data_IF_177225441904
#
_entry.id   IF_177225441904
#
_cell.length_a   1.000
_cell.length_b   1.000
_cell.length_c   1.000
_cell.angle_alpha   90.00
_cell.angle_beta   90.00
_cell.angle_gamma   90.00
#
_symmetry.space_group_name_H-M   'P 1'
#
loop_
_entity.id
_entity.type
_entity.pdbx_description
1 polymer ?
#
# COMPACT_ATOMS: atom_id res chain seq x y z
N UNK A 1 -29.33 -9.05 -19.51
CA UNK A 1 -27.95 -9.72 -19.21
C UNK A 1 -28.39 -10.19 -17.44
N UNK A 2 -27.71 -11.22 -17.54
CA UNK A 2 -27.98 -12.05 -16.56
C UNK A 2 -26.34 -11.62 -15.51
N UNK A 3 -26.33 -11.99 -14.22
CA UNK A 3 -25.28 -11.40 -13.14
C UNK A 3 -24.38 -12.13 -14.19
N UNK A 4 -23.77 -13.60 -14.62
CA UNK A 4 -22.94 -13.94 -15.16
C UNK A 4 -21.68 -13.12 -15.94
N UNK A 5 -22.86 -13.12 -17.48
CA UNK A 5 -22.55 -12.27 -18.33
C UNK A 5 -22.42 -10.67 -17.87
N UNK A 6 -23.08 -9.98 -17.11
CA UNK A 6 -22.03 -8.87 -16.44
C UNK A 6 -20.78 -8.79 -16.16
N UNK A 7 -20.41 -9.94 -14.91
CA UNK A 7 -19.28 -9.98 -14.49
C UNK A 7 -18.10 -10.82 -15.42
N UNK A 8 -18.44 -11.13 -16.28
CA UNK A 8 -18.21 -11.66 -17.75
C UNK A 8 -17.55 -10.83 -18.32
N UNK A 9 -18.31 -9.80 -18.56
CA UNK A 9 -18.39 -8.15 -19.39
C UNK A 9 -17.16 -7.29 -18.40
N UNK A 10 -17.75 -7.10 -17.31
CA UNK A 10 -16.51 -5.99 -16.54
C UNK A 10 -15.11 -6.46 -16.05
N UNK A 11 -15.47 -8.00 -16.36
CA UNK A 11 -13.62 -8.62 -16.20
C UNK A 11 -13.01 -8.67 -17.46
N UNK A 12 -13.91 -8.87 -18.64
CA UNK A 12 -13.32 -8.45 -20.04
C UNK A 12 -12.75 -6.98 -20.21
N UNK A 13 -13.38 -5.99 -19.64
CA UNK A 13 -13.03 -4.16 -19.83
C UNK A 13 -12.03 -4.30 -18.89
N UNK A 14 -12.01 -4.48 -17.69
CA UNK A 14 -11.13 -4.80 -17.01
C UNK A 14 -9.51 -5.16 -17.71
N UNK A 15 -9.56 -6.78 -18.11
CA UNK A 15 -7.97 -6.73 -18.78
C UNK A 15 -7.92 -5.76 -19.74
N UNK A 16 -8.52 -5.61 -20.36
CA UNK A 16 -8.23 -5.06 -21.76
C UNK A 16 -7.90 -3.06 -21.56
N UNK A 17 -8.06 -3.04 -20.19
CA UNK A 17 -7.57 -1.93 -19.73
C UNK A 17 -6.34 -1.97 -19.14
N UNK A 18 -6.37 -2.69 -18.45
CA UNK A 18 -5.17 -3.80 -17.99
C UNK A 18 -4.12 -3.30 -19.11
N UNK A 19 -4.11 -4.60 -20.25
CA UNK A 19 -3.88 -4.81 -21.57
C UNK A 19 -2.73 -3.60 -22.33
N UNK A 20 -4.06 -2.42 -22.15
CA UNK A 20 -3.25 -1.25 -22.86
C UNK A 20 -2.19 -0.36 -21.78
N UNK A 21 -2.50 -0.62 -20.80
CA UNK A 21 -1.69 -0.19 -19.60
C UNK A 21 -0.58 -0.73 -19.85
N UNK A 22 -0.54 -2.04 -19.36
CA UNK A 22 1.25 -2.31 -19.44
C UNK A 22 1.82 -2.28 -20.46
N UNK A 23 1.17 -2.30 -21.69
CA UNK A 23 2.04 -1.74 -22.92
C UNK A 23 1.95 -0.72 -23.57
N UNK A 24 1.29 0.29 -22.88
CA UNK A 24 1.79 1.82 -22.97
C UNK A 24 3.23 2.32 -22.80
N UNK A 25 4.03 3.31 -23.58
CA UNK A 25 5.55 3.71 -22.82
C UNK A 25 5.01 4.70 -21.48
N UNK A 26 3.86 4.68 -20.87
CA UNK A 26 3.82 5.62 -19.35
C UNK A 26 3.82 4.29 -18.20
N UNK A 27 3.62 2.92 -18.43
CA UNK A 27 3.86 2.02 -17.60
C UNK A 27 5.37 1.99 -16.97
N UNK A 28 6.10 2.31 -17.36
CA UNK A 28 7.70 2.11 -16.76
C UNK A 28 7.82 2.96 -15.60
N UNK A 29 7.37 4.54 -16.44
CA UNK A 29 7.72 5.51 -15.53
C UNK A 29 6.80 5.55 -14.40
N UNK A 30 5.59 4.96 -14.44
CA UNK A 30 4.49 4.91 -13.24
C UNK A 30 5.04 4.21 -12.18
N UNK A 31 5.75 2.75 -12.67
CA UNK A 31 6.07 1.30 -11.93
C UNK A 31 7.09 2.19 -10.91
N UNK A 32 8.31 2.89 -11.65
CA UNK A 32 9.07 3.57 -11.19
C UNK A 32 9.15 4.39 -10.06
N UNK A 33 8.03 5.31 -10.28
CA UNK A 33 7.58 6.49 -9.28
C UNK A 33 6.59 5.78 -7.81
N UNK A 34 6.17 4.56 -8.22
CA UNK A 34 5.30 3.58 -7.02
C UNK A 34 6.97 3.00 -5.97
N UNK A 35 7.47 2.67 -7.01
CA UNK A 35 8.60 1.71 -6.08
C UNK A 35 9.73 2.13 -5.56
N UNK A 36 9.68 3.68 -5.95
CA UNK A 36 10.66 4.74 -5.17
C UNK A 36 9.70 5.23 -4.11
N UNK A 37 8.67 5.15 -4.22
CA UNK A 37 7.77 5.17 -3.07
C UNK A 37 7.27 4.22 -1.61
N UNK A 38 7.54 2.96 -2.52
CA UNK A 38 7.99 1.72 -1.83
C UNK A 38 9.02 2.19 -1.04
N UNK A 39 10.16 2.05 -1.48
CA UNK A 39 11.56 1.83 -1.13
C UNK A 39 11.98 3.18 -0.09
N UNK A 40 10.89 4.42 0.11
CA UNK A 40 10.96 5.19 1.34
C UNK A 40 11.99 6.31 0.54
N UNK A 41 12.24 6.17 -1.01
CA UNK A 41 13.14 7.31 -1.41
C UNK A 41 12.49 8.78 -1.92
N UNK A 42 11.04 8.69 -1.98
CA UNK A 42 10.00 9.97 -2.53
C UNK A 42 9.09 10.15 -1.91
N UNK A 43 8.38 10.49 -1.64
CA UNK A 43 6.65 10.85 -1.25
C UNK A 43 5.79 10.58 -2.62
N UNK A 44 4.39 10.56 -2.32
CA UNK A 44 3.41 10.64 -3.38
C UNK A 44 3.20 12.36 -3.42
N UNK A 45 3.21 12.12 -5.28
CA UNK A 45 3.15 13.42 -5.99
C UNK A 45 1.19 13.92 -6.36
N UNK A 46 0.78 12.35 -6.10
CA UNK A 46 -0.64 12.45 -6.70
C UNK A 46 -1.38 13.25 -6.01
N UNK A 47 -2.28 14.20 -6.99
CA UNK A 47 -2.52 15.66 -6.58
C UNK A 47 -4.41 15.00 -6.58
N UNK A 48 -5.28 15.65 -6.28
CA UNK A 48 -6.56 15.72 -6.44
C UNK A 48 -7.25 15.31 -7.74
N UNK A 49 -6.26 16.33 -8.88
CA UNK A 49 -6.53 16.35 -9.82
C UNK A 49 -5.96 15.37 -10.85
N UNK A 50 -4.85 14.45 -10.61
CA UNK A 50 -4.65 13.23 -10.91
C UNK A 50 -5.34 11.89 -10.57
N UNK A 51 -6.59 12.07 -10.22
CA UNK A 51 -7.17 11.08 -9.66
C UNK A 51 -8.07 10.64 -11.14
N UNK A 52 -7.62 9.76 -12.15
CA UNK A 52 -7.66 8.69 -12.87
C UNK A 52 -8.57 7.55 -12.50
N UNK A 53 -9.08 7.52 -13.40
CA UNK A 53 -10.05 5.79 -12.97
C UNK A 53 -8.98 4.84 -12.79
N UNK A 54 -7.98 4.62 -13.86
CA UNK A 54 -6.94 3.41 -13.09
C UNK A 54 -5.78 4.32 -12.38
N UNK A 55 -5.99 3.80 -11.09
CA UNK A 55 -4.66 4.16 -10.04
C UNK A 55 -3.37 3.23 -10.41
N UNK A 56 -2.33 4.10 -11.15
CA UNK A 56 -1.07 2.95 -11.31
C UNK A 56 -0.45 1.99 -10.18
N UNK A 57 -0.65 2.59 -8.67
CA UNK A 57 -0.10 1.79 -7.42
C UNK A 57 -1.45 0.37 -7.69
N UNK A 58 -2.22 0.19 -8.17
CA UNK A 58 -2.58 -1.35 -8.02
C UNK A 58 -1.83 -2.08 -8.89
N UNK A 59 -1.38 -1.86 -9.91
CA UNK A 59 0.05 -2.50 -10.63
C UNK A 59 0.48 -3.60 -9.29
N UNK A 60 0.77 -2.96 -8.25
CA UNK A 60 1.57 -3.67 -6.82
C UNK A 60 0.80 -4.61 -6.32
N UNK A 61 -0.51 -5.32 -6.60
CA UNK A 61 -1.28 -6.70 -6.25
C UNK A 61 -0.64 -7.44 -7.96
N UNK A 62 -0.30 -7.43 -8.78
CA UNK A 62 0.51 -8.10 -9.66
C UNK A 62 1.93 -8.20 -9.48
N UNK A 63 2.60 -7.38 -9.10
CA UNK A 63 4.20 -7.25 -8.68
C UNK A 63 4.21 -8.42 -7.44
N UNK A 64 3.58 -8.23 -6.51
CA UNK A 64 3.37 -9.53 -5.43
C UNK A 64 2.71 -10.46 -6.15
N UNK A 65 1.88 -10.36 -6.63
CA UNK A 65 1.84 -12.10 -7.46
C UNK A 65 2.86 -12.51 -7.96
N UNK A 66 3.80 -11.73 -8.52
CA UNK A 66 5.14 -12.62 -9.01
C UNK A 66 5.88 -12.72 -8.06
N UNK A 67 5.55 -11.96 -7.32
CA UNK A 67 6.47 -12.49 -5.72
C UNK A 67 5.97 -13.62 -4.61
N UNK A 68 4.76 -13.58 -4.97
CA UNK A 68 4.32 -15.03 -4.47
C UNK A 68 4.97 -16.47 -5.28
N UNK A 69 4.86 -16.24 -6.48
CA UNK A 69 4.79 -17.10 -7.82
C UNK A 69 6.69 -17.29 -7.58
N UNK A 70 7.61 -16.99 -7.44
CA UNK A 70 8.85 -16.95 -7.03
C UNK A 70 9.39 -17.52 -5.84
N UNK A 71 8.45 -17.21 -4.76
CA UNK A 71 8.72 -17.48 -3.15
C UNK A 71 7.79 -18.59 -2.80
N UNK A 72 7.02 -19.46 -3.50
CA UNK A 72 5.96 -20.13 -3.11
C UNK A 72 6.48 -20.75 -2.12
N UNK A 73 7.56 -21.78 -1.76
CA UNK A 73 8.73 -22.73 -0.95
C UNK A 73 7.81 -21.62 0.54
N UNK A 74 8.18 -20.53 0.76
CA UNK A 74 7.88 -19.56 1.61
C UNK A 74 6.48 -19.58 2.30
N UNK A 75 5.50 -19.78 1.60
CA UNK A 75 4.38 -20.44 1.37
C UNK A 75 2.92 -21.20 1.58
N UNK A 76 4.51 -22.56 2.35
CA UNK A 76 3.76 -23.72 1.96
C UNK A 76 2.83 -24.25 2.63
N UNK A 77 2.00 -23.22 3.82
CA UNK A 77 0.91 -23.41 4.53
C UNK A 77 -0.19 -22.59 4.13
N UNK A 78 -0.23 -22.18 2.96
CA UNK A 78 -1.38 -21.20 1.96
C UNK A 78 -1.66 -21.84 1.15
N UNK A 79 -2.90 -21.82 0.32
CA UNK A 79 -3.56 -22.23 -0.43
C UNK A 79 -3.11 -21.00 -1.63
N UNK A 80 -1.38 -21.43 -2.33
CA UNK A 80 -0.98 -20.61 -3.55
C UNK A 80 -2.02 -20.46 -4.61
N UNK A 81 -2.94 -21.01 -5.31
CA UNK A 81 -3.39 -20.83 -6.24
C UNK A 81 -4.68 -19.49 -5.83
N UNK A 82 -5.37 -20.08 -4.86
CA UNK A 82 -6.17 -19.09 -4.30
C UNK A 82 -5.68 -18.07 -3.87
N UNK A 83 -4.32 -17.83 -3.17
CA UNK A 83 -3.77 -16.49 -3.04
C UNK A 83 -3.71 -15.54 -3.92
N UNK A 84 -3.17 -16.07 -5.60
CA UNK A 84 -2.71 -15.82 -6.69
C UNK A 84 -4.26 -14.95 -7.24
N UNK A 85 -5.35 -16.31 -6.92
CA UNK A 85 -6.25 -15.37 -7.06
C UNK A 85 -7.24 -14.10 -6.54
N UNK A 86 -7.03 -14.28 -5.32
CA UNK A 86 -7.43 -13.20 -4.47
C UNK A 86 -6.60 -11.92 -5.35
N UNK A 87 -5.53 -12.41 -5.34
CA UNK A 87 -4.37 -10.48 -5.60
C UNK A 87 -5.13 -10.68 -7.43
N UNK A 88 -5.41 -11.69 -8.42
CA UNK A 88 -6.33 -10.86 -9.79
C UNK A 88 -7.34 -10.52 -9.40
N UNK A 89 -8.48 -10.81 -8.77
CA UNK A 89 -9.60 -10.83 -8.25
C UNK A 89 -9.41 -9.00 -7.58
N UNK A 90 -8.48 -8.67 -6.67
CA UNK A 90 -7.99 -7.52 -6.02
C UNK A 90 -7.71 -6.34 -6.71
N UNK A 91 -7.10 -6.77 -8.05
CA UNK A 91 -6.70 -6.20 -9.53
C UNK A 91 -7.57 -6.02 -10.16
N UNK A 92 -8.26 -6.64 -10.31
CA UNK A 92 -9.44 -6.17 -11.73
C UNK A 92 -11.04 -5.48 -10.97
N UNK A 93 -11.09 -5.82 -10.05
CA UNK A 93 -11.95 -5.22 -9.42
C UNK A 93 -11.94 -3.85 -9.03
N UNK A 94 -10.01 -3.62 -8.97
CA UNK A 94 -9.78 -1.88 -8.53
C UNK A 94 -9.47 -1.27 -9.68
N UNK A 95 -9.26 -2.23 -10.99
CA UNK A 95 -9.58 -1.61 -12.29
C UNK A 95 -11.00 -1.25 -13.07
N UNK A 96 -12.03 -2.24 -12.72
CA UNK A 96 -13.09 -1.97 -12.94
C UNK A 96 -14.20 -2.49 -11.66
N UNK A 97 -14.62 -1.74 -10.90
CA UNK A 97 -14.74 -1.52 -9.65
C UNK A 97 -16.45 -1.96 -9.62
N UNK A 98 -16.95 -1.97 -11.20
CA UNK A 98 -18.12 -2.77 -11.12
C UNK A 98 -18.15 -4.30 -11.00
N UNK A 99 -17.38 -4.82 -10.60
CA UNK A 99 -16.74 -6.47 -10.13
C UNK A 99 -17.17 -6.18 -8.86
N UNK A 100 -16.67 -5.06 -7.94
CA UNK A 100 -16.89 -5.40 -6.22
C UNK A 100 -18.16 -6.54 -6.08
N UNK A 101 -19.69 -6.15 -6.62
CA UNK A 101 -20.62 -7.13 -5.83
C UNK A 101 -20.58 -8.09 -6.05
N UNK A 102 -19.77 -8.77 -7.49
CA UNK A 102 -19.43 -10.04 -7.55
C UNK A 102 -18.70 -10.86 -7.19
N UNK A 103 -16.91 -10.11 -6.93
CA UNK A 103 -16.25 -10.45 -6.25
C UNK A 103 -15.84 -10.21 -4.56
N UNK A 104 -17.08 -9.94 -4.21
CA UNK A 104 -17.67 -9.69 -2.55
C UNK A 104 -18.68 -10.90 -2.25
N UNK A 105 -19.42 -11.21 -2.96
CA UNK A 105 -20.13 -12.33 -2.60
C UNK A 105 -19.43 -13.84 -2.98
N UNK A 106 -18.56 -13.72 -3.77
CA UNK A 106 -17.54 -15.07 -4.18
C UNK A 106 -16.29 -15.55 -2.94
N UNK A 107 -16.24 -14.31 -2.14
CA UNK A 107 -15.77 -14.83 -1.16
C UNK A 107 -15.55 -16.02 -0.10
N UNK A 108 -15.06 -17.26 0.13
CA UNK A 108 -14.92 -17.76 1.14
C UNK A 108 -15.18 -17.63 1.99
N UNK A 109 -16.48 -18.12 3.17
CA UNK A 109 -16.66 -17.80 4.60
C UNK A 109 -15.17 -18.76 5.30
N UNK A 110 -14.52 -18.04 6.33
CA UNK A 110 -14.01 -18.04 7.03
C UNK A 110 -12.12 -18.53 6.21
N UNK A 111 -12.29 -18.35 5.39
CA UNK A 111 -10.93 -18.85 4.17
C UNK A 111 -10.10 -17.58 4.58
N UNK A 112 -8.85 -17.82 4.88
CA UNK A 112 -7.76 -17.06 5.25
C UNK A 112 -7.12 -16.69 3.96
N UNK A 113 -6.73 -17.18 2.71
CA UNK A 113 -6.59 -17.07 1.24
C UNK A 113 -7.51 -16.73 0.41
N UNK A 114 -9.07 -16.32 0.47
CA UNK A 114 -10.07 -15.80 0.00
C UNK A 114 -9.94 -14.04 0.70
N UNK A 115 -9.70 -13.11 -0.40
CA UNK A 115 -9.74 -11.92 0.28
C UNK A 115 -9.81 -11.22 -0.99
N UNK A 116 -9.83 -10.13 -0.94
CA UNK A 116 -9.83 -8.35 -1.98
C UNK A 116 -9.36 -7.42 -1.18
N UNK A 117 -8.38 -6.94 -1.61
CA UNK A 117 -7.80 -5.88 -1.41
C UNK A 117 -7.61 -4.77 -2.45
N UNK A 118 -8.34 -3.43 -1.78
CA UNK A 118 -8.34 -2.19 -2.70
C UNK A 118 -7.85 -0.85 -2.01
N UNK A 119 -7.02 -0.23 -2.96
CA UNK A 119 -6.58 1.13 -2.52
C UNK A 119 -7.46 1.86 -2.44
N UNK A 120 -7.96 2.76 -1.34
CA UNK A 120 -9.23 3.45 -1.54
C UNK A 120 -8.40 4.92 -1.22
N UNK A 121 -8.68 6.18 -1.85
CA UNK A 121 -8.85 7.42 -1.82
C UNK A 121 -10.37 7.76 -1.15
N UNK A 122 -9.92 8.68 0.11
CA UNK A 122 -10.84 9.24 1.29
C UNK A 122 -10.70 10.28 1.03
N UNK A 123 -11.84 11.43 1.40
CA UNK A 123 -11.93 12.98 1.30
C UNK A 123 -11.87 13.16 2.61
N UNK A 124 -11.15 14.06 3.13
CA UNK A 124 -10.98 14.80 4.40
C UNK A 124 -11.33 16.02 4.53
N UNK A 125 -12.37 16.64 5.54
CA UNK A 125 -12.53 18.22 5.22
C UNK A 125 -11.81 18.47 6.57
N UNK A 126 -10.59 19.62 6.58
CA UNK A 126 -9.95 20.28 7.59
C UNK A 126 -10.59 21.63 8.31
N UNK A 127 -11.56 21.59 9.01
CA UNK A 127 -12.41 22.96 9.37
C UNK A 127 -11.37 24.22 9.25
N UNK A 128 -10.40 23.52 10.51
CA UNK A 128 -9.53 25.19 10.53
C UNK A 128 -8.72 25.88 9.50
N UNK A 129 -8.53 24.67 8.18
CA UNK A 129 -8.05 25.72 7.20
C UNK A 129 -8.78 25.61 6.00
N UNK A 130 -10.41 25.46 6.50
CA UNK A 130 -11.07 25.37 5.12
C UNK A 130 -11.17 24.46 3.72
N UNK A 131 -10.14 23.44 3.78
CA UNK A 131 -9.97 22.87 2.99
C UNK A 131 -9.97 21.32 2.92
N UNK A 132 -10.06 20.80 1.54
CA UNK A 132 -9.55 19.12 1.20
C UNK A 132 -8.79 19.39 1.17
N UNK A 133 -8.61 17.46 1.96
CA UNK A 133 -7.43 16.72 1.75
C UNK A 133 -7.82 15.59 1.26
N UNK A 134 -6.98 14.24 0.44
CA UNK A 134 -7.25 13.00 0.33
C UNK A 134 -6.14 12.63 0.82
N UNK A 135 -6.45 11.49 1.14
CA UNK A 135 -5.83 10.56 1.90
C UNK A 135 -5.78 9.02 1.17
N UNK A 136 -5.06 8.13 1.08
CA UNK A 136 -5.47 6.81 0.78
C UNK A 136 -5.34 6.02 1.89
N UNK A 137 -5.93 4.97 1.85
CA UNK A 137 -6.35 3.65 2.90
C UNK A 137 -6.01 2.39 1.84
N UNK A 138 -5.75 1.86 2.99
CA UNK A 138 -5.86 0.22 2.57
C UNK A 138 -6.77 -0.96 2.95
N UNK A 139 -7.89 -1.70 2.06
CA UNK A 139 -8.61 -2.12 2.24
C UNK A 139 -8.60 -3.55 2.46
N UNK A 140 -9.16 -4.55 3.80
CA UNK A 140 -9.05 -5.86 2.98
C UNK A 140 -10.38 -6.08 3.53
N UNK A 141 -11.66 -7.21 2.46
CA UNK A 141 -12.87 -7.24 2.49
C UNK A 141 -12.11 -9.01 2.78
N UNK A 142 -12.57 -9.74 3.36
CA UNK A 142 -12.99 -10.99 3.94
C UNK A 142 -14.71 -11.65 3.98
N UNK A 143 -15.17 -12.62 3.92
CA UNK A 143 -16.22 -13.38 5.31
C UNK A 143 -16.19 -13.83 5.73
N UNK A 144 -16.71 -13.69 7.05
CA UNK A 144 -17.00 -14.47 7.69
C UNK A 144 -17.97 -14.76 8.21
N UNK A 145 -18.10 -15.87 8.65
CA UNK A 145 -19.87 -16.96 8.60
C UNK A 145 -20.54 -16.42 7.22
N UNK A 146 -21.51 -15.22 8.06
CA UNK A 146 -22.64 -14.62 7.28
C UNK A 146 -22.18 -13.00 7.07
N UNK A 147 -21.53 -12.56 7.42
CA UNK A 147 -20.96 -11.24 7.32
C UNK A 147 -19.63 -10.62 6.22
N UNK A 148 -19.93 -9.85 5.76
CA UNK A 148 -18.32 -9.63 5.00
C UNK A 148 -17.60 -8.43 6.24
N UNK A 149 -16.60 -8.84 6.65
CA UNK A 149 -15.28 -8.17 7.99
C UNK A 149 -14.83 -6.91 6.33
N UNK A 150 -14.80 -5.94 6.78
CA UNK A 150 -14.18 -5.16 6.13
C UNK A 150 -12.63 -4.26 7.33
N UNK A 151 -11.56 -4.93 7.03
CA UNK A 151 -10.54 -4.51 7.50
C UNK A 151 -9.69 -3.20 7.12
N UNK A 152 -9.80 -1.66 7.31
CA UNK A 152 -8.87 -1.05 7.30
C UNK A 152 -7.61 -0.94 7.44
N UNK A 153 -6.68 -0.62 6.36
CA UNK A 153 -5.05 -0.54 6.74
C UNK A 153 -4.82 0.81 6.54
N UNK A 154 -4.39 1.26 7.74
CA UNK A 154 -4.06 2.95 7.95
C UNK A 154 -2.96 3.41 8.36
N UNK A 155 -1.89 4.44 7.98
CA UNK A 155 -0.82 4.80 8.95
C UNK A 155 -1.22 6.13 9.46
N UNK A 156 -2.93 6.41 9.26
CA UNK A 156 -3.00 7.59 9.88
C UNK A 156 -3.41 7.45 11.41
N UNK A 157 -2.84 8.05 12.31
CA UNK A 157 -2.97 7.93 14.07
C UNK A 157 -3.80 8.50 14.12
N UNK A 158 -4.84 9.02 13.09
CA UNK A 158 -6.25 10.00 13.26
C UNK A 158 -7.30 9.21 14.15
N UNK A 159 -7.31 9.66 15.32
CA UNK A 159 -8.40 9.43 15.84
C UNK A 159 -9.35 10.00 15.34
N UNK A 160 -10.66 9.39 14.55
CA UNK A 160 -11.89 9.46 13.67
C UNK A 160 -12.57 9.42 15.05
N UNK A 161 -13.16 10.96 14.67
CA UNK A 161 -13.78 11.10 16.37
C UNK A 161 -15.45 10.57 15.81
N UNK A 162 -15.66 9.80 14.75
CA UNK A 162 -17.13 9.58 14.63
C UNK A 162 -17.43 8.18 14.77
N UNK A 163 -15.96 6.97 14.77
CA UNK A 163 -16.29 6.03 15.33
C UNK A 163 -17.47 5.51 16.23
N UNK A 164 -18.26 4.55 15.97
CA UNK A 164 -19.32 3.60 16.71
C UNK A 164 -18.35 3.45 18.26
N UNK A 165 -17.05 3.27 17.98
CA UNK A 165 -16.34 2.90 19.31
C UNK A 165 -15.18 3.24 19.20
N UNK A 166 -15.16 4.82 20.33
CA UNK A 166 -14.13 5.57 20.45
C UNK A 166 -13.09 5.01 20.87
N UNK A 167 -11.74 5.03 20.96
CA UNK A 167 -10.78 4.81 21.27
C UNK A 167 -10.18 5.08 22.50
N UNK A 168 -10.44 4.65 23.75
CA UNK A 168 -10.42 5.04 25.15
C UNK A 168 -8.62 6.26 24.86
N UNK A 169 -8.44 7.15 25.41
CA UNK A 169 -7.21 8.38 25.35
C UNK A 169 -5.92 7.38 25.83
N UNK A 170 -6.06 6.51 26.13
CA UNK A 170 -4.59 5.31 26.47
C UNK A 170 -4.41 4.99 25.02
N UNK A 171 -4.64 4.80 24.34
CA UNK A 171 -4.13 5.06 22.80
C UNK A 171 -3.37 6.56 22.63
N UNK A 172 -4.24 7.46 22.66
CA UNK A 172 -3.99 8.66 21.68
C UNK A 172 -2.65 9.43 22.35
N UNK A 173 -1.96 9.19 23.71
CA UNK A 173 -1.28 9.92 24.12
C UNK A 173 0.17 9.97 24.23
N UNK A 174 0.42 8.74 24.60
CA UNK A 174 2.04 8.56 24.82
C UNK A 174 2.76 7.32 24.03
N UNK A 175 2.13 6.25 23.34
CA UNK A 175 1.82 5.43 22.89
C UNK A 175 2.59 5.67 21.55
N UNK A 176 2.25 6.18 20.69
CA UNK A 176 2.49 7.06 19.23
C UNK A 176 3.07 7.79 19.00
N UNK A 177 3.66 8.35 19.60
CA UNK A 177 5.13 9.48 19.75
C UNK A 177 6.52 8.48 19.39
N UNK A 178 6.54 7.47 19.34
CA UNK A 178 7.61 6.89 18.91
C UNK A 178 7.54 5.56 18.06
N UNK A 179 6.15 4.61 17.91
CA UNK A 179 6.37 3.93 17.50
C UNK A 179 5.17 3.86 15.87
N UNK A 180 6.62 3.08 15.10
CA UNK A 180 6.02 2.34 13.80
C UNK A 180 4.73 1.35 13.86
N UNK A 181 3.84 1.78 14.07
CA UNK A 181 2.66 1.15 13.70
C UNK A 181 1.96 1.01 12.88
N UNK A 182 0.87 0.25 12.53
CA UNK A 182 -0.53 0.31 11.42
C UNK A 182 -1.52 -0.42 12.26
N UNK A 183 -2.37 -0.21 12.87
CA UNK A 183 -3.37 -0.30 13.77
C UNK A 183 -4.65 -0.82 12.97
N UNK A 184 -4.83 -1.80 12.53
CA UNK A 184 -5.78 -2.10 11.79
C UNK A 184 -7.34 -1.77 12.23
N UNK A 185 -8.28 -1.33 11.43
CA UNK A 185 -10.05 -1.10 11.66
C UNK A 185 -10.84 -1.77 11.24
N UNK A 186 -11.31 -2.36 11.95
CA UNK A 186 -13.11 -3.38 11.88
C UNK A 186 -14.13 -3.09 11.55
N UNK A 187 -14.89 -3.57 10.10
CA UNK A 187 -16.12 -3.32 10.30
C UNK A 187 -16.55 -4.47 9.74
N UNK A 188 -17.82 -5.01 10.90
CA UNK A 188 -18.43 -5.95 10.24
C UNK A 188 -19.93 -5.74 10.15
N UNK A 189 -20.24 -6.20 8.63
CA UNK A 189 -21.05 -5.54 7.39
C UNK A 189 -22.12 -7.12 7.34
N UNK A 190 -23.51 -7.16 7.39
CA UNK A 190 -24.20 -8.22 7.07
C UNK A 190 -24.23 -8.20 5.13
N UNK A 191 -24.33 -9.55 4.85
CA UNK A 191 -24.12 -9.99 3.43
C UNK A 191 -25.11 -9.72 3.12
N UNK A 192 -26.24 -9.19 3.56
CA UNK A 192 -27.57 -8.54 2.51
C UNK A 192 -27.40 -7.22 2.29
N UNK A 193 -26.11 -6.38 2.67
CA UNK A 193 -25.58 -5.18 2.42
C UNK A 193 -24.52 -5.30 0.90
N UNK A 194 -24.30 -6.10 0.73
CA UNK A 194 -23.01 -6.25 -0.21
C UNK A 194 -23.09 -5.61 -1.32
N UNK A 195 -24.56 -5.37 -1.94
CA UNK A 195 -24.70 -4.20 -2.86
C UNK A 195 -24.47 -2.75 -2.63
N UNK A 196 -24.45 -2.35 -1.04
CA UNK A 196 -24.75 -0.78 -1.14
C UNK A 196 -23.02 -0.93 -0.39
N UNK A 197 -22.01 -2.08 0.31
CA UNK A 197 -21.34 -2.03 0.37
C UNK A 197 -19.95 -1.76 -0.81
N UNK A 198 -20.41 -2.82 -1.79
CA UNK A 198 -19.67 -2.44 -3.56
C UNK A 198 -19.88 -1.41 -3.66
N UNK A 199 -20.89 0.18 -3.68
CA UNK A 199 -21.01 1.11 -3.84
C UNK A 199 -20.13 2.14 -2.90
N UNK A 200 -19.92 1.94 -1.57
CA UNK A 200 -18.92 2.65 -0.68
C UNK A 200 -17.62 2.31 -1.45
N UNK A 201 -17.09 1.09 -1.50
CA UNK A 201 -16.09 0.71 -1.90
C UNK A 201 -15.84 1.32 -3.30
N UNK A 202 -16.16 1.22 -4.48
CA UNK A 202 -16.72 2.03 -6.00
C UNK A 202 -16.09 3.44 -5.58
N UNK A 203 -16.86 3.90 -4.41
CA UNK A 203 -16.91 6.27 -4.44
C UNK A 203 -15.28 5.85 -3.74
N UNK A 204 -14.68 5.25 -3.25
CA UNK A 204 -13.05 5.24 -2.71
C UNK A 204 -12.28 4.90 -3.88
N UNK A 205 -12.43 4.27 -4.78
CA UNK A 205 -11.85 3.64 -5.92
C UNK A 205 -11.63 4.92 -6.85
N UNK A 206 -12.86 5.38 -7.31
CA UNK A 206 -12.38 6.36 -8.93
C UNK A 206 -13.25 7.82 -8.39
N UNK A 207 -13.53 8.12 -7.44
CA UNK A 207 -14.86 9.87 -6.96
C UNK A 207 -14.32 10.13 -5.98
N UNK A 208 -12.94 10.87 -5.96
CA UNK A 208 -12.51 11.68 -4.77
C UNK A 208 -13.71 13.03 -4.96
N UNK A 209 -13.95 13.20 -5.93
CA UNK A 209 -14.57 14.77 -6.32
C UNK A 209 -16.02 14.56 -5.68
N UNK A 210 -17.29 13.26 -6.07
CA UNK A 210 -17.92 12.98 -5.40
C UNK A 210 -17.95 12.99 -3.88
N UNK A 211 -17.00 12.16 -3.09
CA UNK A 211 -17.37 12.45 -2.18
C UNK A 211 -16.79 13.55 -1.20
N UNK A 212 -16.34 14.86 -1.70
CA UNK A 212 -16.78 16.21 -1.31
C UNK A 212 -17.48 16.61 -1.50
N UNK A 213 -18.57 16.33 -2.34
CA UNK A 213 -20.04 16.92 -2.69
C UNK A 213 -20.80 16.21 -1.58
N UNK A 214 -20.64 14.83 -1.26
CA UNK A 214 -21.31 14.37 0.00
C UNK A 214 -20.89 14.96 1.06
N UNK A 215 -19.52 15.50 1.76
CA UNK A 215 -19.26 16.15 2.89
C UNK A 215 -20.12 17.50 3.32
N UNK A 216 -20.58 18.41 1.98
CA UNK A 216 -21.15 19.09 2.49
C UNK A 216 -22.51 19.67 3.04
N UNK A 217 -23.16 18.06 3.19
CA UNK A 217 -24.16 18.05 4.19
C UNK A 217 -23.84 17.43 5.95
N UNK A 218 -22.58 17.14 5.78
CA UNK A 218 -21.75 16.46 7.32
C UNK A 218 -21.79 17.41 7.96
N UNK A 219 -22.66 18.18 8.73
CA UNK A 219 -22.42 18.96 10.20
C UNK A 219 -21.32 18.95 11.35
N UNK A 220 -20.44 20.01 11.28
CA UNK A 220 -19.62 19.91 12.29
C UNK A 220 -18.56 19.47 12.50
N UNK A 221 -18.09 18.35 12.09
CA UNK A 221 -17.05 17.36 13.02
C UNK A 221 -15.77 16.61 11.18
N UNK A 222 -14.68 16.50 11.70
CA UNK A 222 -12.99 15.92 11.05
C UNK A 222 -13.85 14.94 10.66
N UNK A 223 -14.58 14.47 9.52
CA UNK A 223 -14.90 13.46 8.75
C UNK A 223 -13.67 12.42 7.47
N UNK A 224 -14.14 11.47 7.92
CA UNK A 224 -13.57 10.81 6.14
C UNK A 224 -14.71 9.96 5.64
N UNK A 225 -15.25 10.57 4.88
CA UNK A 225 -16.24 9.95 4.23
C UNK A 225 -16.58 8.15 4.40
N UNK A 226 -15.36 7.64 3.40
CA UNK A 226 -15.64 6.40 3.23
C UNK A 226 -15.80 5.87 4.45
N UNK A 227 -14.96 6.19 5.32
CA UNK A 227 -14.91 5.65 6.88
C UNK A 227 -16.42 5.43 8.07
N UNK A 228 -16.70 7.07 7.82
CA UNK A 228 -18.19 7.68 8.22
C UNK A 228 -18.73 6.42 7.38
N UNK A 229 -19.27 6.28 6.40
CA UNK A 229 -20.38 5.67 5.65
C UNK A 229 -20.02 3.76 6.14
N UNK A 230 -19.03 3.43 6.24
CA UNK A 230 -18.70 1.87 6.67
C UNK A 230 -18.99 2.03 7.99
N UNK A 231 -18.93 2.75 8.71
CA UNK A 231 -19.48 3.23 10.09
C UNK A 231 -20.90 3.16 10.16
N UNK A 232 -21.61 3.58 9.46
CA UNK A 232 -22.89 3.37 9.64
C UNK A 232 -23.41 2.54 9.22
N UNK A 233 -23.07 1.72 7.86
CA UNK A 233 -23.73 0.24 7.68
C UNK A 233 -23.21 -0.90 8.56
N UNK A 234 -22.14 -0.59 9.41
CA UNK A 234 -21.27 -1.57 10.21
C UNK A 234 -22.40 -2.47 11.46
N UNK A 235 -22.70 -3.60 11.62
CA UNK A 235 -23.15 -3.82 13.05
C UNK A 235 -22.45 -3.73 14.14
N UNK A 236 -21.18 -3.82 14.06
CA UNK A 236 -19.94 -4.02 14.87
C UNK A 236 -18.72 -3.00 14.40
N UNK A 237 -17.75 -2.33 15.09
CA UNK A 237 -16.41 -1.53 14.50
C UNK A 237 -15.81 -1.72 15.63
N UNK A 238 -14.54 -2.30 15.37
CA UNK A 238 -13.50 -2.60 16.33
C UNK A 238 -12.34 -2.11 16.12
N UNK A 239 -11.08 -1.80 16.78
CA UNK A 239 -9.66 -1.85 16.83
C UNK A 239 -9.53 -3.54 16.38
N UNK A 240 -8.60 -3.43 15.30
CA UNK A 240 -8.10 -4.98 15.13
C UNK A 240 -7.29 -5.35 16.01
N UNK A 241 -6.36 -6.65 16.41
CA UNK A 241 -5.23 -6.81 16.89
C UNK A 241 -4.07 -7.41 16.20
N UNK A 242 -4.10 -6.53 14.89
CA UNK A 242 -2.63 -6.60 13.94
C UNK A 242 -2.56 -5.42 13.70
N UNK A 243 -1.15 -5.56 13.90
CA UNK A 243 -0.06 -4.49 13.67
C UNK A 243 1.12 -4.79 12.97
N UNK A 244 1.47 -3.86 12.19
CA UNK A 244 2.67 -3.66 11.06
C UNK A 244 3.25 -2.57 11.20
N UNK A 245 5.05 -2.70 10.89
CA UNK A 245 6.04 -1.99 11.36
C UNK A 245 5.73 -0.46 9.86
N UNK A 246 5.21 0.85 10.07
CA UNK A 246 5.31 1.60 9.10
C UNK A 246 6.41 2.85 9.42
N UNK A 247 6.89 3.71 8.26
CA UNK A 247 7.55 4.76 8.73
C UNK A 247 6.53 6.07 8.21
N UNK A 248 6.70 6.72 9.29
CA UNK A 248 5.62 7.45 9.05
C UNK A 248 6.35 8.93 8.43
N UNK A 249 7.39 9.08 8.29
CA UNK A 249 7.94 10.39 7.97
C UNK A 249 8.12 11.04 6.28
N UNK A 250 7.32 10.13 5.43
CA UNK A 250 7.16 10.19 4.38
C UNK A 250 5.70 10.36 3.48
N UNK A 251 4.94 11.08 2.86
CA UNK A 251 3.64 11.30 2.57
C UNK A 251 3.55 10.12 0.95
N UNK A 252 4.14 8.89 1.58
CA UNK A 252 4.05 8.28 0.43
C UNK A 252 3.08 7.18 0.87
N UNK A 253 1.67 7.40 1.46
CA UNK A 253 0.96 6.23 1.30
C UNK A 253 0.42 5.80 -0.03
N UNK A 254 0.31 6.26 -1.38
CA UNK A 254 -0.73 5.79 -2.28
C UNK A 254 -0.02 4.59 -2.55
N UNK A 255 1.50 3.84 -2.13
CA UNK A 255 2.22 2.87 -2.40
C UNK A 255 2.03 1.98 -1.10
N UNK A 256 2.56 2.51 -0.25
CA UNK A 256 2.82 2.04 0.92
C UNK A 256 1.19 1.73 1.52
N UNK A 257 0.33 2.16 1.38
CA UNK A 257 -0.91 1.37 2.30
C UNK A 257 -1.31 0.06 1.32
N UNK A 258 -1.20 0.02 0.51
CA UNK A 258 -1.29 -1.44 -0.76
C UNK A 258 -0.49 -2.32 -0.27
N UNK A 259 1.10 -1.60 -0.19
CA UNK A 259 1.94 -2.53 0.52
C UNK A 259 1.65 -2.94 1.63
N UNK A 260 1.25 -2.54 2.60
CA UNK A 260 1.15 -2.92 4.15
C UNK A 260 -0.31 -4.16 3.73
N UNK A 261 -1.30 -3.93 3.35
CA UNK A 261 -2.33 -4.50 2.94
C UNK A 261 -2.35 -5.71 2.69
N UNK A 262 -1.57 -6.02 1.64
CA UNK A 262 -0.42 -6.78 0.68
C UNK A 262 -0.33 -7.89 2.01
N UNK A 263 0.94 -7.23 2.55
CA UNK A 263 1.40 -8.09 3.36
C UNK A 263 0.65 -8.65 4.33
N UNK A 264 -0.46 -7.76 4.87
CA UNK A 264 -1.38 -8.09 6.08
C UNK A 264 -2.07 -9.36 5.57
N UNK A 265 -2.68 -9.33 4.22
CA UNK A 265 -3.46 -10.76 3.86
C UNK A 265 -2.61 -11.81 3.51
N UNK A 266 -1.08 -11.48 2.84
CA UNK A 266 -0.25 -12.42 2.48
C UNK A 266 0.58 -13.15 3.78
N UNK A 267 0.36 -12.22 5.32
CA UNK A 267 1.72 -12.45 6.68
C UNK A 267 0.75 -13.47 7.31
N UNK A 268 1.90 -13.84 7.73
CA UNK A 268 1.57 -14.56 9.35
C UNK A 268 1.67 -13.85 10.56
N UNK A 269 0.99 -14.07 11.25
CA UNK A 269 0.97 -13.63 12.85
C UNK A 269 2.45 -14.25 13.58
N UNK A 270 2.89 -12.95 13.98
CA UNK A 270 4.02 -13.61 15.00
C UNK A 270 3.56 -12.69 16.34
N UNK A 271 4.36 -12.75 17.49
CA UNK A 271 4.20 -12.23 18.73
C UNK A 271 4.77 -10.81 18.65
N UNK A 272 4.07 -9.39 18.76
CA UNK A 272 4.35 -8.40 18.49
C UNK A 272 5.28 -8.49 19.96
N UNK A 273 6.67 -7.90 19.26
CA UNK A 273 7.99 -7.02 20.17
C UNK A 273 7.58 -5.71 20.21
N UNK A 274 6.64 -4.98 19.34
CA UNK A 274 6.40 -3.99 19.57
C UNK A 274 5.54 -3.00 20.04
N UNK A 275 4.38 -3.69 20.55
CA UNK A 275 3.23 -3.00 21.45
C UNK A 275 2.58 -4.31 22.81
N UNK A 276 3.03 -3.83 23.80
CA UNK A 276 2.08 -4.20 24.57
C UNK A 276 0.65 -3.10 24.94
N UNK A 277 -0.54 -3.93 24.83
CA UNK A 277 -1.66 -2.57 25.06
C UNK A 277 -2.06 -2.87 26.80
N UNK A 278 -2.23 -2.21 27.50
CA UNK A 278 -2.82 -2.19 28.74
C UNK A 278 -4.13 -1.99 28.44
N UNK A 279 -4.73 -3.08 28.54
CA UNK A 279 -6.23 -2.39 28.67
C UNK A 279 -6.60 -2.93 29.94
N UNK A 280 -7.22 -1.90 30.23
CA UNK A 280 -8.19 -2.28 32.54
C UNK A 280 -9.52 -2.07 31.47
N UNK A 281 -10.22 -2.84 30.99
CA UNK A 281 -11.40 -2.43 31.05
C UNK A 281 -12.02 -3.39 32.94
N UNK A 282 -12.90 -1.94 33.47
CA UNK A 282 -13.34 -2.19 35.06
C UNK A 282 -14.01 -3.15 35.39
N UNK A 283 -13.11 -3.82 36.10
CA UNK A 283 -14.16 -5.21 36.64
C UNK A 283 -12.64 -6.13 36.96
N UNK A 284 -11.93 -6.56 38.37
CA UNK A 284 -10.92 -7.21 38.28
C UNK A 284 -9.78 -8.02 37.55
N UNK A 285 -9.05 -6.82 37.64
CA UNK A 285 -7.59 -7.52 36.93
C UNK A 285 -7.01 -7.16 35.52
N UNK A 286 -6.09 -6.47 35.62
CA UNK A 286 -5.42 -6.02 34.24
C UNK A 286 -4.76 -7.37 33.21
N UNK A 287 -5.65 -7.17 32.54
CA UNK A 287 -4.75 -8.59 31.50
C UNK A 287 -4.03 -7.63 29.97
N UNK A 288 -2.94 -7.79 30.12
CA UNK A 288 -2.13 -7.15 28.90
C UNK A 288 -2.73 -7.78 27.71
N UNK A 289 -3.40 -7.34 26.66
CA UNK A 289 -3.28 -8.04 25.34
C UNK A 289 -2.47 -8.04 24.94
N UNK A 290 -1.87 -8.56 23.98
CA UNK A 290 -1.00 -8.32 23.07
C UNK A 290 -1.09 -8.03 21.62
N UNK A 291 -0.47 -7.17 20.98
CA UNK A 291 -0.89 -6.95 19.39
C UNK A 291 0.11 -8.35 18.28
N UNK A 292 -0.46 -8.36 17.20
CA UNK A 292 0.19 -10.01 16.60
C UNK A 292 0.60 -8.61 15.49
N UNK A 293 1.97 -8.93 15.32
CA UNK A 293 2.87 -8.44 14.05
C UNK A 293 2.48 -9.38 12.89
N UNK A 294 2.45 -8.78 12.05
CA UNK A 294 2.11 -9.34 10.79
C UNK A 294 3.58 -9.25 10.20
N UNK A 295 4.02 -10.17 9.37
CA UNK A 295 5.18 -10.45 8.75
C UNK A 295 4.95 -11.20 7.19
N UNK A 296 5.58 -11.05 6.17
CA UNK A 296 5.16 -12.08 5.45
C UNK A 296 6.36 -13.26 6.14
N UNK A 297 6.03 -14.72 5.66
CA UNK A 297 6.29 -15.82 5.63
C UNK A 297 7.89 -16.40 5.75
N UNK A 298 8.60 -16.58 6.42
CA UNK A 298 9.95 -17.07 6.30
C UNK A 298 11.39 -15.54 5.92
N UNK A 299 10.44 -14.21 6.23
CA UNK A 299 11.47 -12.94 5.78
C UNK A 299 11.70 -12.46 6.94
N UNK A 300 13.57 -12.29 6.74
CA UNK A 300 13.67 -11.23 8.06
C UNK A 300 14.23 -10.44 7.96
N UNK A 301 14.01 -9.59 6.63
CA UNK A 301 14.21 -8.29 6.54
C UNK A 301 13.27 -7.53 5.26
N UNK A 302 12.88 -6.40 5.37
CA UNK A 302 12.20 -5.78 4.31
C UNK A 302 13.50 -5.44 3.02
N UNK A 303 14.55 -5.98 3.16
CA UNK A 303 15.77 -5.98 2.05
C UNK A 303 15.56 -7.20 1.29
N UNK A 304 15.06 -8.07 2.25
CA UNK A 304 14.93 -9.71 1.31
C UNK A 304 13.96 -9.35 0.01
N UNK A 305 12.56 -9.21 0.77
CA UNK A 305 11.22 -8.51 0.07
C UNK A 305 11.59 -7.40 -1.49
N UNK A 306 12.41 -6.26 -0.98
CA UNK A 306 12.61 -5.39 -2.03
C UNK A 306 13.89 -5.97 -3.01
N UNK A 307 14.64 -6.65 -2.72
CA UNK A 307 15.46 -7.24 -3.57
C UNK A 307 14.60 -8.22 -4.44
N UNK A 308 13.70 -9.24 -4.10
CA UNK A 308 13.21 -9.80 -4.99
C UNK A 308 11.90 -8.75 -5.29
N UNK A 309 11.49 -8.16 -5.27
CA UNK A 309 10.66 -6.72 -6.27
C UNK A 309 11.53 -6.14 -7.50
N UNK A 310 12.59 -6.20 -6.58
CA UNK A 310 13.45 -5.27 -7.60
C UNK A 310 14.03 -6.25 -8.97
N UNK A 311 13.88 -7.75 -8.83
CA UNK A 311 13.99 -8.44 -9.88
C UNK A 311 13.08 -8.66 -10.37
N UNK A 312 12.59 -8.79 -10.36
CA UNK A 312 10.84 -8.77 -10.86
C UNK A 312 10.53 -7.68 -11.46
N UNK A 313 10.84 -6.28 -11.05
CA UNK A 313 10.82 -4.98 -12.09
C UNK A 313 11.51 -5.10 -13.28
N UNK A 314 12.93 -5.64 -12.94
CA UNK A 314 14.13 -5.74 -13.93
C UNK A 314 13.52 -6.57 -15.37
N UNK A 315 12.75 -7.63 -14.59
CA UNK A 315 12.54 -8.56 -15.91
C UNK A 315 11.45 -8.46 -16.30
N UNK A 316 10.02 -8.01 -15.61
CA UNK A 316 9.28 -7.65 -16.30
C UNK A 316 9.38 -6.26 -17.78
N UNK A 317 10.29 -4.87 -17.29
CA UNK A 317 10.65 -4.35 -18.42
C UNK A 317 11.62 -4.66 -19.15
N UNK A 318 12.34 -5.93 -19.02
CA UNK A 318 12.87 -6.40 -20.23
C UNK A 318 11.43 -7.22 -21.26
N UNK A 319 10.84 -7.93 -20.55
CA UNK A 319 9.79 -8.40 -21.44
C UNK A 319 8.81 -8.03 -22.00
N UNK A 320 8.90 -6.43 -21.72
CA UNK A 320 8.07 -5.47 -22.22
C UNK A 320 8.65 -4.60 -22.99
N UNK A 321 9.85 -4.96 -23.18
CA UNK A 321 10.72 -4.43 -24.45
C UNK A 321 10.98 -3.11 -24.29
N UNK A 322 10.98 -2.55 -23.07
CA UNK A 322 11.70 -1.21 -22.46
C UNK A 322 13.11 -1.17 -22.53
N UNK A 323 13.63 0.09 -22.76
CA UNK A 323 15.08 0.07 -23.10
C UNK A 323 16.05 -0.12 -21.66
N UNK A 324 16.57 -1.11 -21.69
CA UNK A 324 17.33 -1.70 -20.98
C UNK A 324 18.84 -0.57 -20.06
N UNK A 325 19.09 -0.43 -20.82
CA UNK A 325 20.14 1.24 -21.23
C UNK A 325 19.44 1.86 -19.80
N UNK A 326 18.49 2.36 -19.67
CA UNK A 326 18.06 3.30 -18.93
C UNK A 326 17.08 3.07 -17.87
N UNK A 327 16.69 1.71 -17.84
CA UNK A 327 15.91 1.14 -16.57
C UNK A 327 16.87 0.60 -16.00
N UNK A 328 17.58 0.40 -15.89
CA UNK A 328 18.65 -1.02 -15.04
C UNK A 328 19.31 0.04 -14.13
N UNK A 329 20.31 0.95 -15.13
CA UNK A 329 21.03 1.73 -14.03
C UNK A 329 20.39 2.71 -12.89
N UNK A 330 18.74 3.08 -13.34
CA UNK A 330 17.85 3.93 -12.62
C UNK A 330 17.48 2.73 -11.37
N UNK A 331 16.61 1.45 -11.85
CA UNK A 331 16.30 0.96 -10.79
C UNK A 331 17.30 0.33 -9.26
N UNK A 332 18.50 -0.32 -10.06
CA UNK A 332 19.57 -0.62 -9.28
C UNK A 332 20.17 0.77 -8.41
N UNK A 333 20.41 1.94 -8.94
CA UNK A 333 20.53 3.09 -7.92
C UNK A 333 19.77 3.25 -6.86
N UNK A 334 18.03 3.02 -7.02
CA UNK A 334 17.10 3.19 -6.10
C UNK A 334 17.56 2.07 -5.10
N UNK A 335 17.50 1.23 -5.75
CA UNK A 335 17.44 -0.86 -4.77
C UNK A 335 18.50 -0.27 -3.57
N UNK A 336 19.89 0.30 -3.97
CA UNK A 336 21.45 0.85 -3.43
C UNK A 336 21.19 1.31 -2.59
N UNK A 337 20.26 2.77 -3.12
CA UNK A 337 20.30 4.18 -1.86
C UNK A 337 19.32 3.55 -1.09
N UNK A 338 18.37 2.46 -0.99
CA UNK A 338 17.72 2.25 0.14
C UNK A 338 17.91 1.22 1.06
N UNK A 339 19.37 0.50 0.44
CA UNK A 339 19.92 -0.65 1.05
C UNK A 339 21.15 0.55 1.64
N UNK A 340 22.10 2.10 1.85
CA UNK A 340 22.50 2.25 1.93
C UNK A 340 21.82 3.06 3.68
N UNK A 341 20.62 3.32 3.08
CA UNK A 341 20.00 4.89 4.28
C UNK A 341 19.48 3.42 5.34
N UNK A 342 19.20 2.57 4.41
CA UNK A 342 18.12 1.33 5.64
C UNK A 342 19.58 0.75 6.83
N UNK A 343 21.07 0.58 5.95
CA UNK A 343 21.71 0.55 6.92
C UNK A 343 22.33 1.68 7.65
N UNK A 344 22.49 2.46 7.61
CA UNK A 344 22.63 3.76 8.26
C UNK A 344 21.51 3.82 9.21
N UNK A 345 19.81 3.91 9.05
CA UNK A 345 19.09 3.55 10.01
C UNK A 345 19.23 2.42 11.34
N UNK A 346 20.23 1.96 11.66
CA UNK A 346 19.78 0.47 12.39
C UNK A 346 19.33 1.18 13.66
N UNK A 347 19.99 1.90 14.23
CA UNK A 347 20.07 2.72 15.79
C UNK A 347 19.19 4.28 16.10
N UNK A 348 18.58 4.94 15.32
CA UNK A 348 18.54 6.09 15.15
C UNK A 348 17.52 7.02 14.10
N UNK A 349 16.77 7.84 15.22
CA UNK A 349 15.72 8.80 14.54
C UNK A 349 16.06 9.83 13.84
N UNK A 350 17.49 10.55 14.04
CA UNK A 350 17.53 11.31 13.52
C UNK A 350 18.12 10.57 11.94
N UNK A 351 18.81 9.53 11.82
CA UNK A 351 19.18 8.79 10.31
C UNK A 351 17.93 8.62 9.94
N UNK A 352 16.64 8.12 10.59
CA UNK A 352 15.69 8.21 9.35
C UNK A 352 14.91 9.67 8.73
N UNK A 353 14.79 10.69 9.97
CA UNK A 353 14.64 11.99 9.31
C UNK A 353 16.11 12.19 8.01
N UNK A 354 17.06 11.97 8.08
CA UNK A 354 17.88 12.32 7.18
C UNK A 354 17.79 11.10 5.69
N UNK A 355 17.11 9.87 5.55
CA UNK A 355 16.92 9.47 4.54
C UNK A 355 15.59 10.22 3.96
N UNK A 356 14.50 10.92 4.74
CA UNK A 356 13.42 12.03 3.72
C UNK A 356 14.26 13.04 3.47
N UNK A 357 15.30 13.83 3.98
CA UNK A 357 15.95 14.87 3.50
C UNK A 357 16.88 14.93 2.63
N UNK A 358 17.56 13.53 2.63
CA UNK A 358 18.49 13.26 1.43
C UNK A 358 17.88 12.98 0.09
N UNK A 359 16.88 11.43 0.52
CA UNK A 359 16.53 10.75 -0.62
C UNK A 359 15.57 12.11 -1.60
N UNK A 360 14.52 12.48 -1.15
CA UNK A 360 13.10 13.21 -1.91
C UNK A 360 13.87 13.82 -2.70
N UNK A 361 14.84 15.32 -2.66
CA UNK A 361 14.92 16.08 -3.42
C UNK A 361 16.08 15.66 -4.84
N UNK A 362 16.39 14.55 -4.79
CA UNK A 362 17.22 13.60 -5.52
C UNK A 362 16.00 13.06 -6.14
N UNK A 363 15.26 12.17 -6.16
CA UNK A 363 13.73 11.46 -6.50
C UNK A 363 13.22 12.17 -7.26
N UNK A 364 12.76 13.22 -6.69
CA UNK A 364 11.48 14.32 -6.85
C UNK A 364 11.81 14.67 -8.17
N UNK A 365 13.07 15.01 -8.55
CA UNK A 365 13.90 15.54 -9.58
C UNK A 365 14.31 14.49 -11.12
N UNK A 366 14.03 13.38 -10.20
CA UNK A 366 14.90 12.01 -11.33
C UNK A 366 13.76 12.06 -12.97
N UNK A 367 14.38 12.00 -13.91
CA UNK A 367 13.53 11.58 -15.22
C UNK A 367 13.00 9.94 -15.34
N UNK A 368 11.66 10.17 -14.62
CA UNK A 368 11.53 8.49 -14.80
C UNK A 368 11.16 7.63 -16.09
N UNK A 369 11.27 8.63 -16.89
CA UNK A 369 10.56 8.28 -18.59
C UNK A 369 11.73 7.31 -19.09
N UNK A 370 11.25 5.67 -19.25
CA UNK A 370 11.72 4.79 -19.91
C UNK A 370 11.44 4.69 -21.43
N UNK A 371 11.71 5.30 -22.20
CA UNK A 371 11.05 4.55 -23.66
C UNK A 371 11.52 3.25 -24.09
N UNK A 372 10.37 2.60 -25.21
CA UNK A 372 10.15 1.50 -25.60
C UNK A 372 11.00 1.59 -26.75
N UNK A 373 12.13 0.10 -26.94
CA UNK A 373 13.00 -0.34 -27.96
C UNK A 373 11.76 -0.30 -29.08
N UNK A 374 10.75 -1.14 -28.80
CA UNK A 374 9.84 -1.82 -29.72
C UNK A 374 8.11 -1.80 -29.28
N UNK A 375 6.98 -1.68 -29.65
CA UNK A 375 6.10 -1.83 -29.15
C UNK A 375 5.98 -3.23 -28.64
N UNK A 376 5.19 -3.46 -27.94
CA UNK A 376 5.05 -4.49 -26.99
C UNK A 376 3.22 -5.00 -27.23
N UNK A 377 2.94 -6.05 -27.04
CA UNK A 377 1.59 -6.79 -27.45
C UNK A 377 1.78 -8.21 -26.50
N UNK A 378 1.92 -7.60 -25.52
CA UNK A 378 1.71 -8.82 -24.40
C UNK A 378 0.37 -8.72 -23.27
N UNK A 379 -0.13 -9.88 -23.69
CA UNK A 379 -1.67 -9.92 -23.27
C UNK A 379 -0.99 -10.10 -21.62
N UNK A 380 -1.98 -9.61 -20.43
CA UNK A 380 -1.59 -9.05 -19.21
C UNK A 380 -1.66 -10.30 -18.22
N UNK A 381 -2.36 -11.53 -19.07
CA UNK A 381 -2.31 -12.78 -18.01
C UNK A 381 -0.68 -13.37 -18.27
N UNK A 382 -0.44 -13.23 -19.40
CA UNK A 382 0.68 -13.94 -20.20
C UNK A 382 2.24 -13.46 -19.31
N UNK A 383 2.31 -12.04 -18.90
CA UNK A 383 3.51 -11.39 -18.08
C UNK A 383 3.50 -12.29 -17.15
N UNK A 384 4.62 -13.10 -17.17
CA UNK A 384 4.81 -14.17 -15.69
C UNK A 384 6.32 -13.74 -15.56
N UNK A 385 6.84 -14.53 -14.37
CA UNK A 385 8.33 -14.21 -13.79
C UNK A 385 9.23 -15.19 -15.05
N UNK A 386 10.63 -14.73 -15.22
CA UNK A 386 11.07 -15.79 -15.62
C UNK A 386 11.99 -16.06 -14.43
N UNK A 387 11.86 -17.39 -14.20
CA UNK A 387 12.68 -17.99 -12.90
C UNK A 387 14.46 -17.65 -12.98
N UNK A 388 14.60 -18.08 -14.49
CA UNK A 388 15.83 -18.12 -14.56
C UNK A 388 17.25 -16.85 -14.71
N UNK A 389 15.89 -16.05 -14.85
CA UNK A 389 16.68 -14.44 -15.41
C UNK A 389 16.28 -14.04 -13.91
N UNK A 390 15.39 -14.05 -13.38
CA UNK A 390 14.97 -13.62 -11.87
C UNK A 390 16.54 -14.15 -10.92
N UNK A 391 17.08 -15.17 -11.06
CA UNK A 391 17.89 -16.10 -10.07
C UNK A 391 19.50 -15.52 -10.45
N UNK A 392 19.29 -15.21 -11.90
CA UNK A 392 20.68 -14.14 -12.10
C UNK A 392 20.47 -12.92 -11.44
N UNK A 393 19.30 -12.27 -11.74
CA UNK A 393 19.53 -10.48 -11.37
C UNK A 393 19.73 -10.55 -10.05
N UNK A 394 19.14 -11.34 -8.62
CA UNK A 394 19.21 -11.97 -7.56
C UNK A 394 21.02 -12.18 -7.52
N UNK A 395 21.06 -12.55 -7.62
CA UNK A 395 22.69 -12.59 -7.73
C UNK A 395 23.57 -11.58 -7.93
N UNK A 396 23.59 -11.02 -9.21
CA UNK A 396 23.64 -9.93 -9.57
C UNK A 396 23.50 -8.78 -8.71
N UNK A 397 22.53 -8.27 -8.22
CA UNK A 397 21.93 -7.36 -7.22
C UNK A 397 22.74 -7.63 -5.62
N UNK A 398 23.15 -8.62 -5.72
CA UNK A 398 23.96 -9.15 -4.52
C UNK A 398 24.86 -8.83 -4.47
N UNK A 399 26.21 -9.09 -5.28
CA UNK A 399 27.30 -8.79 -5.55
C UNK A 399 27.61 -7.39 -5.47
N UNK A 400 26.11 -6.34 -6.40
CA UNK A 400 26.88 -5.04 -6.14
C UNK A 400 27.35 -4.29 -4.89
N UNK A 401 28.50 -3.94 -4.78
CA UNK A 401 29.26 -3.16 -3.41
C UNK A 401 29.08 -1.61 -4.47
N UNK A 402 27.56 -1.29 -4.80
CA UNK A 402 27.54 0.01 -5.57
C UNK A 402 27.96 1.33 -4.37
N UNK A 403 27.99 2.24 -4.89
CA UNK A 403 28.11 3.56 -3.81
C UNK A 403 27.36 4.44 -4.68
N UNK A 404 25.85 4.49 -4.13
CA UNK A 404 24.70 5.02 -4.96
C UNK A 404 25.31 6.91 -5.84
N UNK A 405 25.06 6.44 -6.90
CA UNK A 405 25.04 7.80 -7.45
C UNK A 405 24.44 8.91 -6.56
N UNK A 406 22.82 8.71 -6.21
CA UNK A 406 22.43 9.32 -5.88
C UNK A 406 23.03 9.88 -4.51
N UNK A 407 24.03 9.34 -3.53
CA UNK A 407 24.64 10.00 -2.64
C UNK A 407 25.82 10.87 -3.16
N UNK A 408 26.35 10.70 -3.80
CA UNK A 408 27.01 11.98 -4.39
C UNK A 408 26.02 13.61 -4.64
N UNK A 409 24.87 12.97 -4.89
CA UNK A 409 23.46 14.24 -5.33
C UNK A 409 23.53 14.36 -4.30
N UNK A 410 23.34 13.29 -2.56
CA UNK A 410 22.70 13.53 -2.05
C UNK A 410 23.58 14.74 -1.07
N UNK A 411 24.90 14.23 -0.70
CA UNK A 411 26.11 15.11 -0.31
C UNK A 411 26.36 16.82 -0.69
N UNK A 412 26.12 16.83 -2.00
CA UNK A 412 25.68 18.35 -2.53
C UNK A 412 24.49 19.01 -2.06
N UNK A 413 23.65 18.16 -2.05
CA UNK A 413 22.23 18.92 -1.27
C UNK A 413 22.67 19.45 0.15
N UNK A 414 23.04 18.00 1.01
CA UNK A 414 23.39 18.62 2.47
C UNK A 414 24.45 19.60 2.54
N UNK A 415 25.22 19.86 1.61
CA UNK A 415 26.17 21.07 1.17
C UNK A 415 25.70 22.43 0.96
N UNK A 416 24.52 22.04 0.14
CA UNK A 416 24.04 23.52 -0.29
C UNK A 416 23.10 24.22 1.24
N UNK A 417 22.93 22.87 1.73
CA UNK A 417 21.73 23.29 2.91
C UNK A 417 22.38 23.44 4.23
N UNK A 418 23.74 24.31 4.46
CA UNK A 418 24.41 24.14 5.35
C UNK A 418 23.91 24.49 7.15
N UNK A 419 22.42 24.76 7.11
CA UNK A 419 22.44 25.40 7.71
C UNK A 419 20.96 24.42 8.83
N UNK A 420 20.64 23.36 8.26
CA UNK A 420 20.14 22.53 9.03
C UNK A 420 21.14 21.70 10.55
N UNK A 421 20.54 22.80 11.28
CA UNK A 421 20.97 21.79 12.62
C UNK A 421 19.79 20.86 12.85
N UNK A 422 19.98 19.93 13.98
CA UNK A 422 19.16 18.99 14.37
C UNK A 422 17.43 19.27 14.47
N UNK A 423 17.74 20.81 15.41
CA UNK A 423 16.40 21.77 15.35
C UNK A 423 15.79 22.58 13.87
N UNK A 424 16.65 22.69 13.61
CA UNK A 424 16.01 23.51 11.77
C UNK A 424 15.56 22.33 11.09
N UNK A 425 16.11 21.01 11.17
CA UNK A 425 15.49 20.10 10.24
C UNK A 425 13.93 19.60 10.84
N UNK A 426 13.92 19.54 12.68
CA UNK A 426 13.14 19.04 13.72
C UNK A 426 11.20 20.25 12.93
N UNK A 427 11.77 21.44 13.10
CA UNK A 427 10.56 22.60 12.21
C UNK A 427 10.32 22.50 10.72
N UNK A 428 11.38 22.05 10.08
CA UNK A 428 11.19 22.02 8.45
C UNK A 428 9.93 20.72 8.18
N UNK A 429 10.12 19.91 9.18
CA UNK A 429 9.10 18.39 8.94
C UNK A 429 7.83 19.13 9.64
N UNK A 430 7.12 19.51 10.27
CA UNK A 430 6.04 20.34 10.81
C UNK A 430 5.05 21.13 10.17
N UNK A 431 5.64 22.10 9.42
CA UNK A 431 5.34 22.67 8.10
C UNK A 431 4.71 22.05 6.65
#
# INVERSE_FOLDING_TARGET
>A
MNDNEKEELFLTVAKIKREEFINSEEYASFLLRIFTQLLNLDSSHYKPKDCTEYKPNIELLSIYKDYLTINEEKFQNRDIVKLRQSLDDSLYASIEPGLLPFKLKKLISNDVDSFLILPLTTAFYFKDQKSFRLHEIGVIAKRKENMIQIEIIDKSTISIESRKNVCDHVYSSHIYQDKKGIVSYIYEIEETKVLELAKILYLGLINPKKQVSDMVDLDGYKQEVILTKLSEMAINEYYGERVGTYQYLLGNCLAKELEASIKFSLGQERYSILSKIKTNYKGSGAQATFLREVKLPHTKSSKEIYLDLTAILLDRFEQLNFNKEVYTPCIIDMFNTYLYLKNCRAKDTFKKKLQTVLSRPVFEKMNYHVPKISESHICAEKLNPDFKNIDLLKKELAQISYYPHALTMMKKEIHKNKEYSEKTMFDALHK
#
